data_IF_078575896067
#
_entry.id   IF_078575896067
#
_cell.length_a   1.000
_cell.length_b   1.000
_cell.length_c   1.000
_cell.angle_alpha   90.00
_cell.angle_beta   90.00
_cell.angle_gamma   90.00
#
_symmetry.space_group_name_H-M   'P 1'
#
loop_
_entity.id
_entity.type
_entity.pdbx_description
1 polymer ?
#
# COMPACT_ATOMS: atom_id res chain seq x y z
N UNK A 1 6.48 23.92 10.08
CA UNK A 1 5.16 23.34 9.41
C UNK A 1 4.05 22.79 10.78
N UNK A 2 2.97 23.25 10.33
CA UNK A 2 2.15 22.90 11.43
C UNK A 2 1.38 21.55 11.49
N UNK A 3 1.38 20.86 12.28
CA UNK A 3 0.62 19.24 12.29
C UNK A 3 -0.31 19.69 12.48
N UNK A 4 -1.59 19.03 12.20
CA UNK A 4 -2.84 19.15 12.29
C UNK A 4 -3.21 17.43 12.85
N UNK A 5 -3.44 17.12 13.97
CA UNK A 5 -3.41 15.79 14.73
C UNK A 5 -4.74 15.28 15.04
N UNK A 6 -5.26 14.38 14.65
CA UNK A 6 -6.74 13.84 14.74
C UNK A 6 -7.10 13.14 16.36
N UNK A 7 -7.18 13.70 16.96
CA UNK A 7 -7.55 12.94 18.54
C UNK A 7 -8.56 12.07 18.72
N UNK A 8 -9.41 11.59 17.58
CA UNK A 8 -10.36 10.96 17.43
C UNK A 8 -9.78 9.36 18.37
N UNK A 9 -8.92 8.74 18.11
CA UNK A 9 -8.61 7.26 18.69
C UNK A 9 -7.07 7.49 19.92
N UNK A 10 -7.40 8.84 20.21
CA UNK A 10 -6.45 8.89 21.27
C UNK A 10 -6.88 8.28 22.79
N UNK A 11 -6.24 7.43 23.41
CA UNK A 11 -5.97 6.50 24.61
C UNK A 11 -6.64 7.93 25.72
N UNK A 12 -7.53 7.81 26.57
CA UNK A 12 -8.03 8.30 27.63
C UNK A 12 -7.43 8.16 28.89
N UNK A 13 -8.38 8.53 29.99
CA UNK A 13 -7.63 8.44 31.38
C UNK A 13 -7.52 6.73 31.66
N UNK A 14 -6.34 5.93 32.22
CA UNK A 14 -6.31 4.72 32.83
C UNK A 14 -6.52 3.90 31.58
N UNK A 15 -6.18 4.68 29.68
CA UNK A 15 -5.90 3.17 28.89
C UNK A 15 -4.34 4.07 28.45
N UNK A 16 -3.95 2.35 27.93
CA UNK A 16 -2.33 2.64 27.32
C UNK A 16 -1.54 2.40 29.16
N UNK A 17 -0.02 2.97 28.89
CA UNK A 17 0.84 2.81 30.07
C UNK A 17 0.62 4.09 30.47
N UNK A 18 0.74 4.24 31.97
CA UNK A 18 1.40 5.18 33.02
C UNK A 18 2.45 5.40 32.92
N UNK A 19 3.92 4.61 32.12
CA UNK A 19 4.88 4.62 32.71
C UNK A 19 5.60 5.82 31.90
N UNK A 20 6.80 6.58 31.87
CA UNK A 20 6.84 7.56 31.67
C UNK A 20 8.77 7.38 30.96
N UNK A 21 8.94 7.65 29.80
CA UNK A 21 10.10 7.18 28.99
C UNK A 21 11.34 7.95 29.33
N UNK A 22 12.32 7.26 28.66
CA UNK A 22 13.84 8.26 28.68
C UNK A 22 14.08 8.91 27.51
N UNK A 23 13.39 9.07 26.50
CA UNK A 23 13.46 10.09 25.62
C UNK A 23 14.58 9.85 24.86
N UNK A 24 15.15 8.67 24.50
CA UNK A 24 16.31 8.18 23.63
C UNK A 24 16.00 8.13 22.10
N UNK A 25 14.56 7.51 21.55
CA UNK A 25 14.49 7.52 20.73
C UNK A 25 12.90 7.24 20.18
N UNK A 26 12.89 7.93 18.91
CA UNK A 26 11.85 7.87 17.85
C UNK A 26 11.39 6.62 17.35
N UNK A 27 10.63 5.93 17.31
CA UNK A 27 10.57 4.66 16.21
C UNK A 27 9.62 4.81 15.42
N UNK A 28 10.38 4.80 14.06
CA UNK A 28 9.45 4.14 12.94
C UNK A 28 8.99 2.85 12.67
N UNK A 29 7.76 2.59 12.19
CA UNK A 29 7.05 1.70 11.69
C UNK A 29 6.02 1.68 10.61
N UNK A 30 5.40 0.44 10.30
CA UNK A 30 4.78 0.24 9.43
C UNK A 30 3.56 -0.65 9.84
N UNK A 31 1.92 -0.26 9.31
CA UNK A 31 1.09 -1.40 9.94
C UNK A 31 1.07 -2.06 9.29
N UNK A 32 1.35 -3.33 8.03
CA UNK A 32 1.14 -4.13 7.45
C UNK A 32 -0.35 -3.71 6.66
N UNK A 33 -0.80 -3.25 7.21
CA UNK A 33 -2.51 -2.58 6.39
C UNK A 33 -2.43 -1.51 6.07
N UNK A 34 -3.79 -1.97 5.02
CA UNK A 34 -4.10 -0.42 4.21
C UNK A 34 -4.92 0.38 5.35
N UNK A 35 -4.86 1.79 4.92
CA UNK A 35 -5.51 3.44 5.74
C UNK A 35 -5.43 3.49 7.46
N UNK A 36 -4.71 4.91 7.73
CA UNK A 36 -4.45 5.09 8.62
C UNK A 36 -5.33 5.23 9.68
N UNK A 37 -6.78 5.19 9.71
CA UNK A 37 -7.78 5.78 10.39
C UNK A 37 -8.38 4.28 10.70
N UNK A 38 -7.64 3.54 10.05
CA UNK A 38 -8.34 1.59 10.40
C UNK A 38 -7.85 1.06 11.59
N UNK A 39 -6.10 1.47 11.06
CA UNK A 39 -5.32 1.12 12.35
C UNK A 39 -5.34 2.17 13.66
N UNK A 40 -5.42 2.53 13.24
CA UNK A 40 -5.54 3.55 14.91
C UNK A 40 -6.73 3.31 15.50
N UNK A 41 -7.87 2.87 14.67
CA UNK A 41 -9.60 2.56 15.60
C UNK A 41 -9.14 1.53 15.89
N UNK A 42 -8.27 0.77 15.48
CA UNK A 42 -8.26 -1.06 15.83
C UNK A 42 -7.36 -0.64 17.27
N UNK A 43 -6.27 -0.04 17.00
CA UNK A 43 -4.97 0.32 18.54
C UNK A 43 -6.06 0.58 19.33
N UNK A 44 -7.18 1.83 19.12
CA UNK A 44 -7.73 2.22 20.37
C UNK A 44 -8.64 1.11 20.64
N UNK A 45 -8.97 -0.09 20.02
CA UNK A 45 -10.23 -0.42 20.22
C UNK A 45 -10.02 -2.08 21.05
N UNK A 46 -8.20 -2.70 20.28
CA UNK A 46 -7.58 -3.71 21.22
C UNK A 46 -6.52 -3.82 22.01
N UNK A 47 -5.92 -2.51 22.36
CA UNK A 47 -4.81 -2.14 23.09
C UNK A 47 -5.18 -2.61 24.41
N UNK A 48 -5.90 -3.05 25.05
CA UNK A 48 -6.24 -3.69 26.12
C UNK A 48 -5.81 -5.07 26.13
N UNK A 49 -6.23 -6.39 25.33
CA UNK A 49 -6.33 -7.44 24.84
C UNK A 49 -4.77 -7.74 23.61
N UNK A 50 -4.63 -6.79 23.22
CA UNK A 50 -3.41 -6.96 22.26
C UNK A 50 -2.13 -6.88 23.04
N UNK A 51 -2.24 -6.05 23.73
CA UNK A 51 -0.93 -4.97 24.40
C UNK A 51 -0.29 -4.57 23.61
N UNK A 52 -0.62 -3.88 22.69
CA UNK A 52 -0.13 -3.22 21.54
C UNK A 52 -1.07 -1.84 20.87
N UNK A 53 0.30 -1.31 20.54
CA UNK A 53 -0.06 0.37 20.33
C UNK A 53 0.95 1.11 19.77
N UNK A 54 1.07 2.61 19.44
CA UNK A 54 2.10 3.42 19.29
C UNK A 54 1.29 4.78 19.64
N UNK A 55 2.22 5.31 19.21
CA UNK A 55 1.66 7.18 19.68
C UNK A 55 0.91 6.95 18.47
N UNK A 56 1.09 7.27 17.29
CA UNK A 56 0.47 7.98 16.04
C UNK A 56 1.00 7.12 15.23
N UNK A 57 -0.23 6.76 13.89
CA UNK A 57 -0.61 6.08 12.65
C UNK A 57 -1.18 7.07 11.59
N UNK A 58 0.03 7.52 10.91
CA UNK A 58 -0.12 8.67 9.67
C UNK A 58 -0.41 7.83 8.53
N UNK A 59 -1.04 8.29 7.54
CA UNK A 59 -1.74 7.98 6.25
C UNK A 59 -2.95 8.57 5.71
N UNK A 60 -3.48 8.34 4.74
CA UNK A 60 -4.75 8.47 4.75
C UNK A 60 -4.48 9.90 3.60
N UNK A 61 -3.42 10.43 3.61
CA UNK A 61 -3.06 11.22 2.02
C UNK A 61 -2.61 12.79 3.53
N UNK A 62 -1.66 11.93 4.02
CA UNK A 62 -0.83 13.28 5.30
C UNK A 62 -1.54 13.15 6.50
N UNK A 63 -2.57 12.51 6.87
CA UNK A 63 -3.28 12.86 8.22
C UNK A 63 -2.76 11.79 9.08
N UNK A 64 -2.66 12.67 10.64
CA UNK A 64 -2.01 12.22 11.53
C UNK A 64 -2.96 11.38 12.71
N UNK A 65 -3.35 10.41 12.90
CA UNK A 65 -4.50 10.05 14.28
C UNK A 65 -3.51 9.74 15.18
N UNK A 66 -3.59 10.45 16.82
CA UNK A 66 -3.41 10.22 17.42
C UNK A 66 -3.62 8.89 18.60
N UNK A 67 -2.86 7.86 19.01
CA UNK A 67 -3.54 6.79 19.54
C UNK A 67 -2.77 7.30 21.19
N UNK A 68 -1.52 6.71 21.18
CA UNK A 68 -0.94 6.95 22.63
C UNK A 68 -0.58 8.12 22.92
N UNK A 69 -0.37 8.60 23.99
CA UNK A 69 0.05 9.73 24.80
C UNK A 69 1.67 9.68 24.67
N UNK A 70 2.41 11.04 24.08
CA UNK A 70 3.44 11.67 23.92
C UNK A 70 4.72 11.43 25.13
N UNK A 71 5.73 10.91 25.63
CA UNK A 71 6.19 11.05 26.50
C UNK A 71 6.04 9.75 27.28
N UNK A 72 5.12 9.22 27.25
CA UNK A 72 4.26 7.62 28.02
C UNK A 72 4.83 6.33 27.13
N UNK A 73 5.24 5.05 27.77
CA UNK A 73 5.37 4.02 26.67
C UNK A 73 4.54 3.98 25.94
N UNK A 74 4.33 3.21 24.77
CA UNK A 74 3.81 2.45 23.40
C UNK A 74 3.91 1.15 23.96
N UNK A 75 3.38 -0.20 23.32
CA UNK A 75 3.93 -1.24 23.21
C UNK A 75 4.08 -1.80 22.04
N UNK A 76 4.72 -1.23 20.86
CA UNK A 76 5.22 -1.63 19.43
C UNK A 76 6.64 -2.54 19.27
N UNK A 77 7.62 -2.03 19.70
CA UNK A 77 9.03 -2.10 19.21
C UNK A 77 9.45 -2.69 20.80
N UNK A 78 9.09 -3.89 22.24
CA UNK A 78 9.63 -4.56 22.72
C UNK A 78 10.24 -3.61 23.79
N UNK A 79 10.12 -4.22 25.02
CA UNK A 79 10.19 -3.51 26.42
C UNK A 79 11.69 -2.96 26.76
N UNK A 80 12.43 -2.81 26.01
CA UNK A 80 13.77 -1.92 26.03
C UNK A 80 13.33 -0.62 24.96
N UNK A 81 13.31 -0.63 24.24
CA UNK A 81 13.01 0.45 22.97
C UNK A 81 11.41 1.23 23.74
N UNK A 82 10.53 0.40 24.24
CA UNK A 82 9.16 1.18 24.64
C UNK A 82 9.86 2.09 25.66
N UNK A 83 10.29 1.97 26.78
CA UNK A 83 10.78 2.57 27.72
C UNK A 83 11.81 3.85 26.89
N UNK A 84 12.27 3.58 26.31
CA UNK A 84 13.14 4.67 25.92
C UNK A 84 12.66 5.21 24.79
N UNK A 85 11.06 5.35 24.35
CA UNK A 85 10.74 6.15 22.89
C UNK A 85 8.90 6.82 23.00
N UNK A 86 9.68 8.19 23.61
CA UNK A 86 8.38 8.88 23.59
C UNK A 86 7.25 9.34 22.86
N UNK A 87 7.98 8.61 21.40
CA UNK A 87 7.20 8.61 20.48
C UNK A 87 7.55 7.45 19.69
N UNK A 88 6.70 6.69 19.27
CA UNK A 88 6.45 5.29 18.37
C UNK A 88 5.07 5.83 17.38
N UNK A 89 5.35 5.55 16.31
CA UNK A 89 5.09 6.27 14.42
C UNK A 89 4.94 5.38 13.44
N UNK A 90 3.53 4.47 13.36
CA UNK A 90 3.19 3.89 12.59
C UNK A 90 2.71 4.41 11.05
N UNK A 91 3.92 4.92 9.91
CA UNK A 91 3.11 4.90 8.56
C UNK A 91 2.06 3.46 7.84
N UNK A 92 0.74 3.99 7.65
CA UNK A 92 0.27 3.00 7.40
C UNK A 92 0.34 2.81 5.64
N UNK A 93 -0.51 1.88 5.43
CA UNK A 93 0.45 1.34 3.85
C UNK A 93 -0.69 2.20 3.00
N UNK A 94 -0.25 2.18 1.49
CA UNK A 94 -1.34 2.73 0.76
C UNK A 94 -0.78 2.05 -0.82
N UNK A 95 -1.52 2.21 -1.92
CA UNK A 95 -1.86 1.64 -2.82
C UNK A 95 -2.01 2.98 -3.92
N UNK A 96 -1.66 4.30 -3.49
CA UNK A 96 -1.80 5.63 -4.52
C UNK A 96 -0.61 6.45 -4.20
N UNK A 97 -0.06 6.13 -5.44
CA UNK A 97 0.77 6.94 -5.47
C UNK A 97 1.13 8.54 -4.79
N UNK A 98 -0.23 8.84 -5.14
CA UNK A 98 -0.24 10.62 -4.67
C UNK A 98 -0.23 10.12 -2.83
N UNK A 99 -1.45 9.70 -2.59
CA UNK A 99 -1.57 9.29 -1.56
C UNK A 99 -0.05 9.22 -0.38
N UNK A 100 0.56 8.40 -1.06
CA UNK A 100 1.94 7.69 -0.32
C UNK A 100 2.68 9.19 -0.29
N UNK A 101 3.20 9.92 -1.17
CA UNK A 101 3.79 11.12 -1.14
C UNK A 101 3.41 11.95 -0.27
N UNK A 102 2.55 12.17 0.01
CA UNK A 102 1.85 13.01 1.25
C UNK A 102 2.24 12.47 2.56
N UNK A 103 1.47 11.11 2.53
CA UNK A 103 1.72 10.22 4.22
C UNK A 103 3.47 10.19 4.42
N UNK A 104 4.49 9.90 3.36
CA UNK A 104 5.75 10.18 3.17
C UNK A 104 6.45 11.25 4.20
N UNK A 105 5.59 12.52 3.31
CA UNK A 105 6.21 13.76 3.88
C UNK A 105 5.87 14.25 5.83
N UNK A 106 5.03 14.00 5.34
CA UNK A 106 4.25 13.95 6.81
C UNK A 106 5.11 12.58 7.56
N UNK A 107 5.14 11.26 7.47
CA UNK A 107 5.96 10.65 8.41
C UNK A 107 6.78 11.36 8.75
N UNK A 108 8.39 11.94 7.46
CA UNK A 108 9.77 12.10 7.67
C UNK A 108 9.19 13.75 8.71
N UNK A 109 8.29 14.44 8.21
CA UNK A 109 8.53 15.64 8.82
C UNK A 109 8.34 16.15 10.32
N UNK A 110 7.16 14.72 10.58
CA UNK A 110 6.68 14.65 11.97
C UNK A 110 7.37 13.76 12.86
N UNK A 111 8.06 12.93 12.58
CA UNK A 111 9.34 12.44 13.05
C UNK A 111 10.71 13.01 13.62
N UNK A 112 10.83 13.85 12.55
CA UNK A 112 11.84 15.11 12.91
C UNK A 112 11.17 15.92 14.25
N UNK A 113 9.98 16.63 13.82
CA UNK A 113 9.59 17.23 14.77
C UNK A 113 8.92 16.95 16.21
N UNK A 114 8.59 15.80 16.24
CA UNK A 114 8.88 14.66 17.54
C UNK A 114 10.27 14.52 18.06
N UNK A 115 11.30 14.15 17.52
CA UNK A 115 12.72 13.89 17.71
C UNK A 115 13.27 15.10 18.18
N UNK A 116 13.09 16.57 17.48
CA UNK A 116 13.30 18.14 17.99
C UNK A 116 12.70 18.43 19.70
N UNK A 117 10.93 18.16 19.99
CA UNK A 117 10.49 18.58 20.81
C UNK A 117 11.25 17.88 21.72
N UNK A 118 11.71 16.50 21.64
CA UNK A 118 11.99 15.70 23.24
C UNK A 118 13.72 15.48 22.71
N UNK A 119 14.19 17.04 22.29
CA UNK A 119 15.80 16.91 22.38
C UNK A 119 16.24 15.27 21.42
N UNK A 120 15.49 15.05 20.82
CA UNK A 120 16.88 13.74 20.21
C UNK A 120 17.21 14.10 19.17
N UNK A 121 18.21 13.23 18.61
CA UNK A 121 19.06 13.71 17.42
C UNK A 121 18.15 13.29 16.20
N UNK A 122 18.24 14.07 15.09
CA UNK A 122 17.39 14.15 13.55
C UNK A 122 18.08 13.31 12.75
N UNK A 123 18.71 11.45 13.14
CA UNK A 123 19.88 11.08 12.43
C UNK A 123 19.07 9.70 12.44
N UNK A 124 18.60 8.82 11.60
CA UNK A 124 18.12 7.90 11.67
C UNK A 124 18.95 6.64 11.48
N UNK A 125 18.65 5.66 12.25
CA UNK A 125 19.46 4.47 12.70
C UNK A 125 20.68 4.71 13.06
N UNK A 126 21.98 6.12 13.37
CA UNK A 126 22.76 6.36 14.16
C UNK A 126 23.32 5.72 15.19
N UNK A 127 24.34 5.69 15.98
CA UNK A 127 24.90 5.21 16.93
C UNK A 127 24.50 6.01 18.18
N UNK A 128 23.75 5.32 19.39
CA UNK A 128 23.17 6.08 19.92
C UNK A 128 22.00 6.32 20.31
N UNK A 129 21.29 7.79 20.47
CA UNK A 129 19.93 8.55 20.59
C UNK A 129 19.82 9.05 19.17
N UNK A 130 18.36 8.54 19.09
CA UNK A 130 18.33 9.13 17.45
C UNK A 130 16.83 8.60 17.14
N UNK A 131 16.55 8.88 15.76
CA UNK A 131 15.35 8.57 15.13
C UNK A 131 15.46 7.07 14.34
N UNK A 132 14.86 5.83 15.34
CA UNK A 132 14.99 4.25 14.97
C UNK A 132 14.67 3.94 13.94
N UNK A 133 14.71 2.66 13.19
CA UNK A 133 13.62 1.98 12.51
C UNK A 133 13.33 1.12 13.41
N UNK A 134 12.64 -0.19 12.96
CA UNK A 134 12.21 -1.39 14.02
C UNK A 134 12.72 -1.84 13.44
N UNK A 135 13.51 -2.24 12.25
CA UNK A 135 15.02 -3.31 12.09
C UNK A 135 15.64 -2.62 12.89
N UNK A 136 16.16 -1.27 13.12
CA UNK A 136 17.83 -1.34 14.09
C UNK A 136 17.59 -2.01 15.50
N UNK A 137 16.07 -1.67 15.44
CA UNK A 137 15.82 -1.91 16.95
C UNK A 137 16.07 -3.77 17.45
N UNK A 138 15.16 -4.54 16.25
CA UNK A 138 15.43 -5.75 16.01
C UNK A 138 17.31 -6.40 16.13
N UNK A 139 17.86 -5.28 15.02
CA UNK A 139 19.43 -6.18 15.43
C UNK A 139 20.12 -5.61 15.97
N UNK A 140 19.83 -4.70 17.00
CA UNK A 140 20.74 -4.03 18.11
C UNK A 140 20.12 -4.34 19.45
N UNK A 141 18.90 -4.55 19.76
CA UNK A 141 18.27 -4.91 21.03
C UNK A 141 17.42 -5.85 20.98
N UNK A 142 16.24 -6.07 20.29
CA UNK A 142 15.41 -7.44 20.34
C UNK A 142 14.79 -7.15 19.08
N UNK A 143 14.08 -8.23 19.08
CA UNK A 143 12.54 -8.81 17.91
C UNK A 143 13.20 -9.52 17.00
N UNK A 144 12.72 -9.38 15.62
CA UNK A 144 12.80 -9.93 14.25
C UNK A 144 11.82 -9.12 12.95
N UNK A 145 11.56 -7.71 13.26
CA UNK A 145 10.70 -6.87 12.64
C UNK A 145 11.75 -6.03 11.52
N UNK A 146 11.04 -5.87 10.20
CA UNK A 146 11.89 -5.12 9.11
C UNK A 146 11.45 -4.04 9.06
N UNK A 147 10.24 -3.22 9.61
CA UNK A 147 9.42 -2.40 9.21
C UNK A 147 10.79 -0.69 9.51
N UNK A 148 10.81 0.47 8.68
CA UNK A 148 9.69 0.55 7.90
C UNK A 148 10.22 0.26 6.17
N UNK A 149 11.44 -0.12 6.25
CA UNK A 149 12.71 0.08 5.31
C UNK A 149 12.16 -0.98 4.39
N UNK A 150 12.74 -2.17 4.49
CA UNK A 150 12.62 -3.42 4.45
C UNK A 150 11.84 -3.96 4.19
N UNK A 151 10.56 -3.84 4.50
CA UNK A 151 9.10 -4.32 4.17
C UNK A 151 8.30 -3.51 3.62
N UNK A 152 7.90 -2.12 3.47
CA UNK A 152 7.34 -1.61 2.55
C UNK A 152 8.15 -0.64 2.02
N UNK A 153 8.80 0.78 2.35
CA UNK A 153 9.57 1.57 1.56
C UNK A 153 10.49 1.31 0.48
N UNK A 154 11.67 0.48 0.36
CA UNK A 154 12.06 0.21 -0.22
C UNK A 154 11.44 -0.76 -1.73
N UNK A 155 10.99 -2.60 -1.09
CA UNK A 155 10.31 -2.59 -2.17
C UNK A 155 9.06 -2.02 -3.09
N UNK A 156 8.30 -1.44 -2.16
CA UNK A 156 7.10 -0.30 -3.01
C UNK A 156 7.38 0.52 -3.55
N UNK A 157 8.05 1.27 -2.74
CA UNK A 157 8.27 2.80 -2.82
C UNK A 157 9.63 3.11 -3.19
N UNK A 158 10.37 2.92 -3.86
CA UNK A 158 11.94 2.43 -4.23
C UNK A 158 12.89 3.56 -2.70
N UNK A 159 12.29 3.45 -1.69
CA UNK A 159 12.71 4.85 -0.51
C UNK A 159 13.98 3.51 0.16
N UNK A 160 15.32 3.40 -0.29
CA UNK A 160 16.26 3.25 0.77
C UNK A 160 16.66 4.09 2.14
N UNK A 161 17.39 2.79 2.65
CA UNK A 161 17.48 3.72 4.05
C UNK A 161 18.92 4.44 3.91
N UNK A 162 19.15 4.42 2.65
CA UNK A 162 19.89 6.15 2.65
C UNK A 162 19.05 7.13 2.37
N UNK A 163 18.12 6.99 1.72
CA UNK A 163 17.35 8.25 1.60
C UNK A 163 16.22 8.51 2.40
N UNK A 164 15.83 7.41 3.20
CA UNK A 164 15.24 7.71 4.33
C UNK A 164 15.80 8.37 5.51
N UNK A 165 17.71 8.04 5.57
CA UNK A 165 18.10 8.32 6.66
C UNK A 165 18.91 10.23 5.81
N UNK A 166 18.87 10.36 5.16
CA UNK A 166 18.80 11.83 4.46
C UNK A 166 17.80 12.55 4.50
N UNK A 167 16.27 12.06 3.95
CA UNK A 167 15.58 13.30 4.39
C UNK A 167 15.28 12.82 5.91
N UNK A 168 15.38 12.22 6.57
CA UNK A 168 15.16 12.88 8.51
C UNK A 168 16.27 12.94 8.61
N UNK A 169 17.54 13.19 7.96
CA UNK A 169 18.43 14.10 8.52
C UNK A 169 18.22 15.55 8.16
N UNK A 170 17.64 16.11 6.57
CA UNK A 170 17.13 17.31 6.15
C UNK A 170 15.94 17.96 5.94
N UNK A 171 15.08 16.83 6.27
CA UNK A 171 13.40 17.25 5.99
C UNK A 171 13.52 16.50 4.64
N UNK A 172 12.30 16.54 4.14
CA UNK A 172 11.27 16.42 2.50
C UNK A 172 10.96 17.62 2.46
N UNK A 173 11.38 18.49 1.46
CA UNK A 173 10.99 19.89 0.58
C UNK A 173 10.35 19.11 -0.96
N UNK A 174 11.27 18.30 -1.16
CA UNK A 174 10.48 17.18 -2.34
C UNK A 174 10.68 16.00 -2.58
N UNK A 175 9.40 15.38 -2.50
CA UNK A 175 9.04 14.15 -2.35
C UNK A 175 10.03 13.49 -3.67
N UNK A 176 11.24 12.72 -3.50
CA UNK A 176 11.99 11.91 -4.70
C UNK A 176 11.33 10.74 -5.06
N UNK A 177 11.54 10.62 -6.57
CA UNK A 177 10.27 9.53 -6.98
C UNK A 177 11.00 8.33 -6.59
N UNK A 178 10.45 7.65 -6.60
CA UNK A 178 11.11 6.10 -6.13
C UNK A 178 12.07 5.81 -7.25
N UNK A 179 13.15 4.81 -7.09
CA UNK A 179 13.97 4.50 -7.80
C UNK A 179 13.49 3.25 -8.75
N UNK A 180 12.58 2.67 -7.70
CA UNK A 180 12.45 1.20 -8.87
C UNK A 180 11.02 1.30 -9.43
N UNK A 181 11.98 1.18 -10.91
CA UNK A 181 10.49 1.54 -11.87
C UNK A 181 10.16 -0.13 -12.42
N UNK A 182 8.67 -0.22 -12.08
CA UNK A 182 8.31 -0.99 -12.40
C UNK A 182 7.90 -0.76 -13.98
N UNK A 183 8.46 -1.53 -15.29
CA UNK A 183 7.92 -0.89 -16.79
C UNK A 183 6.77 -1.60 -17.03
N UNK A 184 6.18 -1.51 -18.03
CA UNK A 184 4.89 -1.37 -19.00
C UNK A 184 3.59 -0.94 -17.98
N UNK A 185 3.39 0.17 -17.72
CA UNK A 185 1.82 0.68 -17.71
C UNK A 185 1.77 0.81 -18.92
N UNK A 186 0.85 0.11 -19.32
CA UNK A 186 0.39 -0.16 -20.61
C UNK A 186 -1.15 -0.62 -20.52
N UNK A 187 -2.29 0.11 -21.46
CA UNK A 187 -3.64 -0.80 -21.79
C UNK A 187 -4.01 -1.14 -22.64
N UNK A 188 -2.98 -1.18 -23.95
CA UNK A 188 -3.12 -1.99 -24.83
C UNK A 188 -3.38 -3.61 -24.55
N UNK A 189 -4.22 -4.36 -25.51
CA UNK A 189 -4.75 -5.58 -25.31
C UNK A 189 -5.15 -5.98 -26.62
N UNK A 190 -4.30 -7.12 -27.18
CA UNK A 190 -3.82 -7.93 -28.60
C UNK A 190 -5.10 -8.78 -28.92
N UNK A 191 -5.61 -8.87 -29.79
CA UNK A 191 -6.52 -9.86 -30.02
C UNK A 191 -5.76 -11.41 -30.10
N UNK A 192 -5.85 -12.38 -29.94
CA UNK A 192 -5.37 -13.41 -30.90
C UNK A 192 -5.13 -14.00 -32.27
N UNK A 193 -4.00 -14.49 -32.69
CA UNK A 193 -4.45 -14.21 -34.57
C UNK A 193 -5.22 -15.89 -34.60
N UNK A 194 -5.95 -15.83 -36.19
CA UNK A 194 -6.80 -16.68 -36.39
C UNK A 194 -7.89 -17.32 -36.24
N UNK A 195 -7.76 -17.17 -34.27
CA UNK A 195 -9.00 -17.61 -33.66
C UNK A 195 -9.99 -16.24 -33.10
N UNK A 196 -10.52 -15.29 -33.69
CA UNK A 196 -11.39 -14.64 -33.57
C UNK A 196 -12.63 -13.89 -34.72
N UNK A 197 -13.70 -14.36 -34.07
CA UNK A 197 -14.96 -14.66 -34.86
C UNK A 197 -14.75 -13.13 -35.11
N UNK A 198 -15.42 -12.54 -36.70
CA UNK A 198 -15.34 -11.17 -36.84
C UNK A 198 -15.92 -10.58 -36.26
N UNK A 199 -17.27 -10.97 -35.47
CA UNK A 199 -18.16 -10.59 -34.63
C UNK A 199 -18.20 -10.51 -32.92
N UNK A 200 -16.93 -10.99 -32.53
CA UNK A 200 -16.60 -11.41 -31.07
C UNK A 200 -16.30 -10.02 -30.56
N UNK A 201 -17.70 -9.01 -30.41
CA UNK A 201 -17.28 -8.42 -29.65
C UNK A 201 -18.74 -7.57 -28.86
N UNK A 202 -18.75 -7.32 -27.76
CA UNK A 202 -20.37 -7.04 -26.75
C UNK A 202 -20.33 -5.62 -26.47
N UNK A 203 -21.83 -4.86 -26.59
CA UNK A 203 -22.16 -4.23 -25.53
C UNK A 203 -22.08 -4.08 -24.34
N UNK A 204 -22.20 -3.26 -23.28
CA UNK A 204 -22.25 -3.29 -21.71
C UNK A 204 -23.56 -3.96 -21.35
N UNK A 205 -24.51 -3.87 -21.53
CA UNK A 205 -25.78 -4.78 -21.80
C UNK A 205 -25.51 -6.18 -21.85
N UNK A 206 -24.61 -6.94 -22.43
CA UNK A 206 -23.96 -8.22 -22.95
C UNK A 206 -25.06 -8.85 -24.28
N UNK A 207 -25.18 -7.76 -24.68
CA UNK A 207 -25.64 -7.97 -26.23
C UNK A 207 -24.58 -8.14 -27.31
N UNK A 208 -24.43 -8.60 -28.16
CA UNK A 208 -22.88 -9.44 -29.04
C UNK A 208 -23.38 -7.74 -30.27
N UNK A 209 -22.22 -7.19 -30.38
CA UNK A 209 -22.06 -6.36 -31.45
C UNK A 209 -21.85 -7.03 -32.73
N UNK A 210 -23.53 -6.81 -33.89
CA UNK A 210 -23.41 -7.78 -34.75
C UNK A 210 -22.40 -6.58 -36.37
N UNK A 211 -22.04 -5.58 -35.78
CA UNK A 211 -21.68 -4.58 -36.54
C UNK A 211 -20.40 -3.80 -36.43
N UNK A 212 -19.45 -4.70 -35.36
CA UNK A 212 -18.32 -4.78 -35.30
C UNK A 212 -17.49 -5.95 -35.38
N UNK A 213 -16.24 -5.34 -36.50
CA UNK A 213 -15.34 -6.14 -36.90
C UNK A 213 -14.65 -5.95 -35.96
N UNK A 214 -13.32 -7.00 -35.68
CA UNK A 214 -12.64 -7.13 -34.86
C UNK A 214 -11.14 -8.04 -35.76
N UNK A 215 -10.29 -7.54 -36.48
CA UNK A 215 -8.83 -7.92 -37.26
C UNK A 215 -8.13 -9.15 -35.88
N UNK A 216 -7.59 -10.40 -35.98
CA UNK A 216 -6.96 -10.94 -35.24
C UNK A 216 -5.63 -10.31 -35.51
N UNK A 217 -4.82 -10.26 -34.36
CA UNK A 217 -3.65 -9.53 -33.57
C UNK A 217 -3.76 -8.34 -33.49
N UNK A 218 -4.44 -8.02 -33.54
CA UNK A 218 -4.77 -6.37 -33.88
C UNK A 218 -4.79 -5.75 -32.39
N UNK A 219 -3.92 -4.97 -31.89
CA UNK A 219 -3.58 -4.23 -30.48
C UNK A 219 -4.49 -3.24 -30.08
N UNK A 220 -5.45 -2.54 -29.07
CA UNK A 220 -6.54 -1.85 -28.76
C UNK A 220 -6.26 -1.23 -27.34
N UNK A 221 -6.28 0.42 -27.22
CA UNK A 221 -6.21 0.24 -25.98
C UNK A 221 -7.07 0.44 -25.54
N UNK A 222 -7.22 -0.39 -24.22
CA UNK A 222 -8.44 -0.48 -23.36
C UNK A 222 -8.78 0.68 -22.14
N UNK A 223 -9.79 0.90 -22.05
CA UNK A 223 -10.45 2.24 -21.01
C UNK A 223 -10.63 1.70 -20.00
N UNK A 224 -11.15 0.28 -19.79
CA UNK A 224 -12.03 -0.38 -18.90
C UNK A 224 -11.88 -2.05 -18.95
N UNK A 225 -12.40 -2.95 -17.25
CA UNK A 225 -12.65 -4.22 -17.69
C UNK A 225 -13.89 -4.67 -16.81
N UNK A 226 -14.65 -4.86 -17.56
CA UNK A 226 -16.26 -4.91 -17.18
C UNK A 226 -16.65 -6.17 -17.28
N UNK A 227 -17.38 -6.66 -16.20
CA UNK A 227 -17.90 -7.99 -15.99
C UNK A 227 -18.83 -8.71 -16.87
N UNK A 228 -18.71 -8.76 -18.18
CA UNK A 228 -20.29 -8.99 -19.19
C UNK A 228 -20.38 -10.67 -19.75
N UNK A 229 -21.41 -10.85 -19.27
CA UNK A 229 -21.65 -12.47 -19.50
C UNK A 229 -20.66 -13.30 -18.57
N UNK A 230 -20.70 -12.34 -17.45
CA UNK A 230 -19.71 -13.53 -16.78
C UNK A 230 -17.85 -13.65 -16.69
N UNK A 231 -17.80 -12.93 -17.93
CA UNK A 231 -16.38 -12.66 -18.36
C UNK A 231 -15.75 -11.85 -18.16
N UNK A 232 -14.53 -11.50 -18.14
CA UNK A 232 -13.73 -10.15 -17.91
C UNK A 232 -13.76 -9.63 -19.23
N UNK A 233 -14.26 -8.49 -19.67
CA UNK A 233 -14.14 -7.65 -20.83
C UNK A 233 -13.42 -6.66 -21.34
N UNK A 234 -12.72 -6.22 -22.21
CA UNK A 234 -12.16 -5.12 -22.15
C UNK A 234 -12.49 -3.69 -23.11
N UNK A 235 -13.02 -2.77 -22.64
CA UNK A 235 -13.70 -1.49 -23.10
C UNK A 235 -12.95 -1.24 -24.23
N UNK A 236 -12.68 -1.06 -25.55
CA UNK A 236 -11.96 -0.52 -26.53
C UNK A 236 -12.46 0.95 -27.63
N UNK A 237 -13.64 0.83 -26.88
CA UNK A 237 -14.70 1.72 -27.40
C UNK A 237 -15.74 2.23 -27.22
N UNK A 238 -16.48 3.34 -27.14
CA UNK A 238 -17.84 3.59 -26.35
C UNK A 238 -18.65 2.40 -25.69
N UNK A 239 -19.45 1.92 -26.47
CA UNK A 239 -19.91 0.89 -26.43
C UNK A 239 -19.68 -1.21 -26.71
N UNK A 240 -18.13 -0.63 -27.07
CA UNK A 240 -17.48 -1.96 -28.04
C UNK A 240 -16.52 -2.49 -26.52
N UNK A 241 -17.20 -4.10 -26.50
CA UNK A 241 -16.33 -4.32 -25.34
C UNK A 241 -15.45 -5.85 -26.12
N UNK A 242 -14.40 -6.41 -26.17
CA UNK A 242 -13.94 -7.82 -26.31
C UNK A 242 -13.54 -8.73 -24.84
N UNK A 243 -13.75 -9.84 -25.37
CA UNK A 243 -13.45 -10.87 -24.34
C UNK A 243 -12.40 -10.65 -24.07
N UNK A 244 -11.81 -10.71 -22.99
CA UNK A 244 -10.25 -11.40 -22.35
C UNK A 244 -9.64 -13.16 -23.36
N UNK A 245 -10.78 -13.58 -23.04
CA UNK A 245 -10.77 -15.18 -23.42
C UNK A 245 -10.21 -15.13 -24.99
N UNK A 246 -10.50 -14.27 -26.23
CA UNK A 246 -10.00 -13.72 -27.27
C UNK A 246 -8.65 -13.00 -27.18
N UNK A 247 -8.19 -12.19 -26.37
CA UNK A 247 -6.89 -11.74 -26.29
C UNK A 247 -5.43 -12.68 -25.72
N UNK A 248 -4.51 -12.11 -26.29
CA UNK A 248 -2.96 -12.46 -25.38
C UNK A 248 -3.26 -12.72 -23.99
N UNK A 249 -4.13 -11.79 -23.45
CA UNK A 249 -4.35 -12.39 -21.66
C UNK A 249 -5.45 -13.35 -21.46
N UNK A 250 -5.74 -13.96 -22.73
CA UNK A 250 -6.75 -15.60 -22.59
C UNK A 250 -6.39 -16.68 -21.01
N UNK A 251 -6.93 -16.21 -20.10
CA UNK A 251 -6.77 -17.58 -18.78
C UNK A 251 -5.11 -16.78 -17.99
N UNK A 252 -4.75 -15.43 -18.04
CA UNK A 252 -4.25 -14.82 -17.46
C UNK A 252 -4.26 -13.66 -17.34
N UNK A 253 -3.45 -12.84 -15.52
CA UNK A 253 -3.56 -11.15 -15.82
C UNK A 253 -2.39 -10.52 -15.92
N UNK A 254 -1.84 -9.67 -16.62
CA UNK A 254 -0.82 -8.97 -16.04
C UNK A 254 -0.92 -7.80 -15.72
N UNK A 255 0.20 -7.41 -14.75
CA UNK A 255 0.02 -6.39 -13.82
C UNK A 255 0.20 -5.22 -14.15
N UNK A 256 -0.56 -4.41 -14.34
CA UNK A 256 -0.16 -3.02 -15.27
C UNK A 256 -0.22 -2.13 -14.06
N UNK A 257 1.00 -1.85 -13.31
CA UNK A 257 1.14 -0.98 -12.02
C UNK A 257 2.58 -0.40 -12.36
N UNK A 258 3.18 0.96 -12.00
CA UNK A 258 4.43 0.86 -11.34
C UNK A 258 4.59 1.26 -10.10
N UNK A 259 4.33 0.43 -9.40
CA UNK A 259 4.32 -0.07 -8.05
C UNK A 259 3.86 -1.42 -7.68
N UNK A 260 4.56 -2.50 -6.56
CA UNK A 260 4.01 -3.54 -6.18
C UNK A 260 2.51 -3.47 -5.94
N UNK A 261 1.91 -4.82 -6.17
CA UNK A 261 0.20 -4.83 -5.69
C UNK A 261 0.42 -5.55 -4.81
N UNK A 262 -0.62 -5.71 -3.97
CA UNK A 262 -1.19 -6.59 -2.99
C UNK A 262 -2.46 -7.66 -4.10
N UNK A 263 -2.20 -8.83 -3.48
CA UNK A 263 -3.23 -9.96 -3.62
C UNK A 263 -4.06 -9.21 -2.15
N UNK A 264 -5.10 -9.57 -2.06
CA UNK A 264 -6.21 -9.37 -1.31
C UNK A 264 -6.44 -11.00 -0.92
N UNK A 265 -7.47 -11.24 0.39
CA UNK A 265 -7.99 -12.46 0.67
C UNK A 265 -9.78 -11.87 0.64
N UNK A 266 -10.67 -12.62 0.51
CA UNK A 266 -12.29 -12.83 0.56
C UNK A 266 -12.88 -11.76 1.22
N UNK A 267 -12.08 -11.30 2.55
CA UNK A 267 -12.03 -10.10 3.58
C UNK A 267 -11.92 -8.81 2.94
N UNK A 268 -10.91 -8.95 2.04
CA UNK A 268 -10.55 -8.44 1.50
C UNK A 268 -9.13 -7.22 2.41
N UNK A 269 -8.52 -8.00 2.96
CA UNK A 269 -7.59 -7.89 3.70
C UNK A 269 -5.89 -8.31 2.74
N UNK A 270 -5.03 -7.91 2.80
CA UNK A 270 -4.16 -7.90 2.14
C UNK A 270 -3.25 -9.06 2.57
N UNK A 271 -2.76 -10.19 1.82
CA UNK A 271 -2.42 -11.32 1.67
C UNK A 271 -1.24 -11.56 1.13
N UNK A 272 0.04 -12.24 1.36
CA UNK A 272 0.61 -13.19 0.27
C UNK A 272 2.09 -11.80 0.26
N UNK A 273 3.24 -12.37 -0.87
CA UNK A 273 4.44 -11.39 -1.16
C UNK A 273 3.60 -9.98 -2.66
N UNK A 274 4.32 -9.43 -2.25
CA UNK A 274 4.06 -8.67 -3.47
C UNK A 274 3.96 -8.95 -4.49
N UNK A 275 2.69 -8.36 -5.73
CA UNK A 275 3.56 -8.63 -6.62
C UNK A 275 3.76 -7.87 -7.61
N UNK A 276 4.57 -7.98 -8.33
CA UNK A 276 5.52 -7.01 -9.26
C UNK A 276 4.70 -6.54 -10.48
N UNK A 277 4.79 -5.37 -10.19
CA UNK A 277 4.36 -4.72 -11.58
C UNK A 277 5.07 -5.02 -12.73
N UNK A 278 4.36 -5.69 -14.16
CA UNK A 278 4.84 -6.45 -15.28
C UNK A 278 4.94 -8.06 -15.18
N UNK A 279 4.38 -8.36 -14.16
CA UNK A 279 4.84 -9.38 -13.95
C UNK A 279 2.63 -10.48 -14.48
N UNK A 280 3.28 -11.28 -14.83
CA UNK A 280 2.09 -12.18 -15.60
C UNK A 280 1.45 -13.59 -14.70
N UNK A 281 0.16 -13.91 -14.58
CA UNK A 281 -0.32 -14.62 -13.05
C UNK A 281 -1.43 -15.42 -14.07
N UNK A 282 -1.23 -16.63 -13.73
CA UNK A 282 -2.50 -17.75 -14.37
C UNK A 282 -3.66 -17.08 -13.22
N UNK A 283 -4.88 -17.22 -13.75
CA UNK A 283 -5.65 -17.28 -12.82
C UNK A 283 -6.85 -18.38 -12.68
N UNK A 284 -7.62 -18.49 -12.01
CA UNK A 284 -8.84 -19.80 -11.81
C UNK A 284 -9.95 -18.90 -12.26
N UNK A 285 -10.50 -17.99 -11.52
CA UNK A 285 -11.78 -17.36 -11.51
C UNK A 285 -11.61 -15.47 -11.79
N UNK A 286 -12.61 -15.14 -12.03
CA UNK A 286 -12.64 -13.64 -11.47
C UNK A 286 -14.21 -13.46 -10.76
N UNK A 287 -13.30 -12.80 -9.47
CA UNK A 287 -15.04 -13.09 -8.18
C UNK A 287 -14.91 -11.86 -7.88
N UNK A 288 -16.29 -11.30 -7.51
CA UNK A 288 -16.34 -10.24 -6.19
C UNK A 288 -15.86 -10.37 -5.15
N UNK A 289 -14.85 -9.98 -4.90
CA UNK A 289 -14.53 -9.36 -3.08
C UNK A 289 -15.46 -7.75 -2.56
N UNK A 290 -15.90 -8.67 -1.71
CA UNK A 290 -16.53 -7.29 -0.64
C UNK A 290 -15.19 -5.95 -0.43
N UNK A 291 -16.09 -4.93 -0.71
CA UNK A 291 -15.13 -3.17 -0.63
C UNK A 291 -14.12 -3.18 -1.52
N UNK A 292 -13.57 -4.33 -2.31
CA UNK A 292 -12.61 -4.49 -3.10
C UNK A 292 -13.06 -4.17 -4.05
N UNK A 293 -14.36 -5.32 -4.95
CA UNK A 293 -14.79 -5.25 -6.24
C UNK A 293 -14.08 -6.34 -6.81
N UNK A 294 -14.09 -6.21 -8.29
CA UNK A 294 -13.83 -7.53 -8.96
C UNK A 294 -12.24 -8.13 -8.93
N UNK A 295 -12.12 -8.97 -8.23
CA UNK A 295 -10.33 -9.54 -9.01
C UNK A 295 -10.59 -11.03 -9.13
N UNK A 296 -9.49 -10.99 -10.05
CA UNK A 296 -8.69 -12.50 -10.14
C UNK A 296 -8.14 -13.27 -9.28
N UNK A 297 -8.35 -14.51 -9.06
CA UNK A 297 -8.18 -15.90 -8.33
C UNK A 297 -7.07 -15.81 -8.49
N UNK A 298 -5.63 -15.63 -8.41
CA UNK A 298 -4.18 -16.08 -8.60
C UNK A 298 -3.70 -17.20 -7.93
N UNK A 299 -4.05 -17.83 -6.90
CA UNK A 299 -3.56 -18.70 -5.98
C UNK A 299 -5.00 -18.96 -4.83
N UNK A 300 -4.32 -20.01 -4.00
CA UNK A 300 -5.00 -19.94 -2.81
C UNK A 300 -5.51 -19.19 -1.74
N UNK A 301 -6.42 -18.27 -1.53
CA UNK A 301 -6.63 -17.13 -0.99
C UNK A 301 -6.27 -15.88 -1.24
N UNK A 302 -5.41 -15.62 -2.63
CA UNK A 302 -4.91 -14.60 -3.14
C UNK A 302 -5.27 -13.95 -4.20
N UNK A 303 -6.09 -13.03 -4.46
CA UNK A 303 -6.99 -12.35 -5.18
C UNK A 303 -6.45 -10.77 -5.83
N UNK A 304 -6.14 -10.72 -7.09
CA UNK A 304 -5.78 -9.79 -7.30
C UNK A 304 -7.03 -8.55 -7.64
N UNK A 305 -6.65 -7.52 -7.49
CA UNK A 305 -8.00 -6.47 -7.65
C UNK A 305 -7.46 -6.58 -9.04
N UNK A 306 -8.89 -6.20 -10.20
CA UNK A 306 -9.43 -5.83 -11.18
C UNK A 306 -8.31 -4.77 -11.67
N UNK A 307 -8.49 -3.51 -10.75
CA UNK A 307 -8.32 -2.10 -11.29
C UNK A 307 -6.89 -2.48 -11.78
N UNK A 308 -6.23 -3.66 -11.28
CA UNK A 308 -4.57 -3.02 -11.49
C UNK A 308 -4.22 -4.52 -12.77
N UNK A 309 -5.07 -4.84 -13.69
CA UNK A 309 -4.66 -5.65 -14.96
C UNK A 309 -4.87 -4.84 -16.02
N UNK A 310 -4.15 -5.38 -16.78
CA UNK A 310 -3.50 -4.70 -17.75
C UNK A 310 -4.70 -4.54 -18.76
N UNK A 311 -5.33 -3.70 -18.97
CA UNK A 311 -6.37 -3.32 -19.73
C UNK A 311 -7.11 -2.30 -19.22
N UNK A 312 -7.10 -2.33 -17.91
CA UNK A 312 -7.94 -1.47 -16.82
C UNK A 312 -8.57 -0.43 -16.86
N UNK A 313 -7.39 0.52 -18.04
CA UNK A 313 -7.63 2.03 -17.55
C UNK A 313 -6.67 2.31 -16.62
N UNK A 314 -5.65 1.49 -15.84
CA UNK A 314 -4.94 2.04 -15.02
C UNK A 314 -4.18 3.02 -15.35
N UNK A 315 -3.32 4.11 -14.88
CA UNK A 315 -2.51 5.16 -15.40
C UNK A 315 -0.64 5.22 -14.82
N UNK A 316 -0.88 4.56 -13.35
CA UNK A 316 -0.15 4.55 -12.48
C UNK A 316 -0.74 4.82 -10.75
#
# INVERSE_FOLDING_TARGET
MKFNVDNTFALGTYEGSSVRTANKFIVLHETTNIGAKANASYFKNNWATTQTYVQYVIGDGGKIYQVGADGYQAWGTGSYANANSPVQIELARTTDKATFKKDYEVFVNFARAKAQEFSIPTTLDAYGNGIKTHKWVSDNIWGSHTDPVQSYLEPFWGITQEQLAHDIAVGIEDVVEPKKVFTNINNVVTTLEGNVKAYATYKLDGSANSTTNIAPGTGWVSAGIEMINGEPQYRIGGDIYIPQSITTFKGKVLINSDIPVHAVNLKGEVVGANLDGGSAWKYAAVVKVPKVGYCYKIATDMYLPLKYAQGSGFKG
#
